data_IF_671971521848
#
_entry.id   IF_671971521848
#
_cell.length_a   1.000
_cell.length_b   1.000
_cell.length_c   1.000
_cell.angle_alpha   90.00
_cell.angle_beta   90.00
_cell.angle_gamma   90.00
#
_symmetry.space_group_name_H-M   'P 1'
#
loop_
_entity.id
_entity.type
_entity.pdbx_description
1 polymer ?
#
# COMPACT_ATOMS: atom_id res chain seq x y z
N UNK A 1 -21.82 2.72 18.23
CA UNK A 1 -20.35 2.17 18.43
C UNK A 1 -19.19 2.99 16.74
N UNK A 2 -18.11 3.97 17.49
CA UNK A 2 -17.30 3.86 16.13
C UNK A 2 -16.89 2.92 15.67
N UNK A 3 -17.27 2.93 13.92
CA UNK A 3 -16.71 1.79 12.85
C UNK A 3 -15.95 2.26 11.77
N UNK A 4 -15.05 1.02 11.38
CA UNK A 4 -13.93 1.70 10.48
C UNK A 4 -14.33 0.74 9.32
N UNK A 5 -14.81 0.80 8.17
CA UNK A 5 -15.17 -0.04 6.93
C UNK A 5 -13.72 -0.12 6.35
N UNK A 6 -13.33 -0.97 5.98
CA UNK A 6 -12.63 -1.39 5.52
C UNK A 6 -12.41 -1.92 3.83
N UNK A 7 -12.89 -1.23 2.97
CA UNK A 7 -12.61 -1.83 1.42
C UNK A 7 -11.37 -1.96 0.69
N UNK A 8 -11.14 -3.83 0.39
CA UNK A 8 -10.13 -3.62 0.11
C UNK A 8 -9.68 -4.93 -1.16
N UNK A 9 -8.80 -5.31 -1.81
CA UNK A 9 -8.71 -6.09 -2.86
C UNK A 9 -7.68 -5.51 -3.85
N UNK A 10 -7.05 -6.35 -4.98
CA UNK A 10 -5.80 -6.13 -5.92
C UNK A 10 -6.21 -5.36 -6.58
N UNK A 11 -5.14 -4.51 -7.14
CA UNK A 11 -4.98 -3.64 -7.85
C UNK A 11 -5.89 -3.96 -9.45
N UNK A 12 -6.75 -2.94 -9.94
CA UNK A 12 -7.96 -3.31 -11.06
C UNK A 12 -8.84 -3.96 -10.84
N UNK A 13 -9.48 -4.54 -9.48
CA UNK A 13 -10.54 -5.49 -9.25
C UNK A 13 -11.81 -4.03 -9.22
N UNK A 14 -11.38 -3.01 -9.14
CA UNK A 14 -13.46 -2.24 -8.99
C UNK A 14 -13.17 -1.29 -7.96
N UNK A 15 -12.50 -1.09 -6.87
CA UNK A 15 -12.63 -0.56 -5.79
C UNK A 15 -13.37 0.46 -5.78
N UNK A 16 -12.53 1.83 -6.83
CA UNK A 16 -12.68 3.11 -6.77
C UNK A 16 -14.14 3.30 -6.91
N UNK A 17 -15.24 3.18 -7.84
CA UNK A 17 -16.63 3.69 -7.94
C UNK A 17 -17.20 2.58 -6.79
N UNK A 18 -16.85 1.45 -6.17
CA UNK A 18 -17.68 0.90 -5.61
C UNK A 18 -17.52 1.68 -3.85
N UNK A 19 -16.45 2.61 -3.90
CA UNK A 19 -15.66 3.14 -2.87
C UNK A 19 -16.21 4.30 -2.36
N UNK A 20 -16.41 5.25 -3.68
CA UNK A 20 -17.24 6.34 -3.89
C UNK A 20 -19.02 6.01 -3.55
N UNK A 21 -19.66 5.07 -4.10
CA UNK A 21 -21.02 4.20 -4.13
C UNK A 21 -21.37 4.34 -2.40
N UNK A 22 -20.56 3.66 -1.51
CA UNK A 22 -20.33 3.19 -0.31
C UNK A 22 -19.98 4.53 0.43
N UNK A 23 -19.37 5.38 0.19
CA UNK A 23 -18.43 6.84 0.89
C UNK A 23 -20.35 7.62 1.12
N UNK A 24 -20.64 7.88 -0.32
CA UNK A 24 -21.85 8.09 -0.38
C UNK A 24 -23.19 7.66 0.54
N UNK A 25 -23.88 6.28 0.26
CA UNK A 25 -24.18 5.69 1.34
C UNK A 25 -24.15 5.96 2.86
N UNK A 26 -22.74 5.75 3.16
CA UNK A 26 -22.42 5.75 4.51
C UNK A 26 -22.34 7.38 5.07
N UNK A 27 -22.54 8.47 3.73
CA UNK A 27 -22.23 9.89 4.89
C UNK A 27 -20.88 10.07 5.20
N UNK A 28 -20.05 9.71 4.19
CA UNK A 28 -17.79 9.26 5.11
C UNK A 28 -17.55 10.00 4.16
N UNK A 29 -16.34 10.33 4.70
CA UNK A 29 -15.16 10.38 3.36
C UNK A 29 -14.25 9.26 3.18
N UNK A 30 -13.74 9.15 2.35
CA UNK A 30 -12.49 8.23 1.86
C UNK A 30 -11.72 8.70 2.54
N UNK A 31 -10.65 7.48 2.95
CA UNK A 31 -9.25 7.01 3.46
C UNK A 31 -9.08 6.49 3.16
N UNK A 32 -7.94 7.02 1.96
CA UNK A 32 -7.45 6.31 0.69
C UNK A 32 -5.97 5.72 1.29
N UNK A 33 -5.90 4.62 1.24
CA UNK A 33 -4.59 3.49 1.61
C UNK A 33 -3.69 2.70 0.20
N UNK A 34 -3.80 3.56 -0.07
CA UNK A 34 -2.56 3.68 -1.44
C UNK A 34 -1.15 4.19 -1.29
N UNK A 35 0.12 3.44 -1.08
CA UNK A 35 0.76 4.04 -0.72
C UNK A 35 2.17 4.92 -1.67
N UNK A 36 1.34 4.95 -2.96
CA UNK A 36 1.59 5.80 -4.30
C UNK A 36 1.04 6.78 -4.52
N UNK A 37 -0.58 6.78 -4.64
CA UNK A 37 -1.51 7.69 -4.47
C UNK A 37 -1.36 8.67 -3.46
N UNK A 38 -0.68 8.73 -2.14
CA UNK A 38 -0.53 9.94 -1.48
C UNK A 38 0.34 11.03 -2.17
N UNK A 39 1.55 10.56 -2.56
CA UNK A 39 2.40 11.25 -3.42
C UNK A 39 1.59 12.53 -4.49
N UNK A 40 2.31 13.15 -4.31
CA UNK A 40 1.95 14.42 -5.17
C UNK A 40 2.32 14.09 -6.87
N UNK A 41 1.36 14.51 -7.73
CA UNK A 41 1.85 14.34 -9.35
C UNK A 41 1.95 12.93 -9.87
N UNK A 42 1.87 11.95 -9.31
CA UNK A 42 2.13 10.50 -9.46
C UNK A 42 0.54 9.98 -10.47
N UNK A 43 -0.31 10.85 -10.97
CA UNK A 43 -1.86 10.57 -11.19
C UNK A 43 -2.37 9.18 -12.37
N UNK A 44 -1.71 9.23 -13.14
CA UNK A 44 -1.70 8.28 -14.17
C UNK A 44 -1.62 6.78 -13.84
N UNK A 45 -0.14 6.92 -13.48
CA UNK A 45 0.72 5.75 -13.31
C UNK A 45 0.11 4.84 -11.93
N UNK A 46 -0.45 5.69 -11.10
CA UNK A 46 -1.12 5.05 -9.76
C UNK A 46 -2.79 5.16 -9.95
N UNK A 47 -2.96 5.54 -11.14
CA UNK A 47 -4.50 5.45 -10.97
C UNK A 47 -5.18 6.18 -9.84
N UNK A 48 -4.50 7.43 -9.26
CA UNK A 48 -5.46 8.44 -8.32
C UNK A 48 -6.37 8.95 -8.75
N UNK A 49 -7.39 8.92 -7.53
CA UNK A 49 -8.70 9.66 -8.16
C UNK A 49 -8.78 10.82 -8.99
N UNK A 50 -9.39 11.30 -9.73
CA UNK A 50 -9.73 11.83 -10.64
C UNK A 50 -10.60 13.25 -9.45
N UNK A 51 -10.66 14.58 -10.05
CA UNK A 51 -11.00 15.59 -9.94
C UNK A 51 -12.64 15.58 -9.53
N UNK A 52 -13.18 14.75 -10.49
CA UNK A 52 -14.73 14.54 -10.32
C UNK A 52 -14.71 13.56 -9.58
N UNK A 53 -14.07 12.88 -9.17
CA UNK A 53 -14.22 11.54 -8.33
C UNK A 53 -14.04 12.38 -6.64
N UNK A 54 -13.17 13.08 -6.75
CA UNK A 54 -12.97 13.76 -4.93
C UNK A 54 -14.04 14.88 -4.77
N UNK A 55 -14.63 15.30 -5.78
CA UNK A 55 -15.27 16.09 -5.66
C UNK A 55 -17.12 16.10 -5.53
N UNK A 56 -17.02 14.22 -5.72
CA UNK A 56 -17.93 14.20 -5.31
C UNK A 56 -18.02 13.43 -3.71
N UNK A 57 -17.01 12.76 -3.68
CA UNK A 57 -16.70 12.03 -1.94
C UNK A 57 -15.40 13.14 -1.61
N UNK A 58 -15.23 13.81 -0.14
CA UNK A 58 -13.65 13.40 -0.05
C UNK A 58 -13.00 12.63 0.26
N UNK A 59 -11.64 12.95 0.09
CA UNK A 59 -10.54 11.88 -0.06
C UNK A 59 -9.54 12.35 0.72
N UNK A 60 -8.83 11.92 1.90
CA UNK A 60 -7.77 11.92 2.34
C UNK A 60 -6.90 11.35 1.87
N UNK A 61 -5.49 11.51 1.85
CA UNK A 61 -4.16 10.82 1.60
C UNK A 61 -4.29 10.47 -0.09
N UNK A 62 -4.69 11.58 -0.83
CA UNK A 62 -4.45 11.44 -2.00
C UNK A 62 -3.44 12.57 -2.25
N UNK A 63 -2.35 12.79 -3.08
CA UNK A 63 -1.60 13.77 -3.44
C UNK A 63 -1.17 15.03 -2.27
N UNK A 64 -0.62 13.98 -1.16
CA UNK A 64 -0.65 15.00 0.08
C UNK A 64 0.80 15.13 0.79
N UNK A 65 1.74 14.50 -0.16
CA UNK A 65 2.95 14.17 0.02
C UNK A 65 4.40 14.99 -1.37
N UNK A 66 4.96 15.36 -1.44
CA UNK A 66 6.04 15.53 -1.94
C UNK A 66 7.21 14.44 -2.37
N UNK A 67 7.35 14.31 -3.50
CA UNK A 67 8.18 13.07 -4.25
C UNK A 67 8.82 12.51 -3.05
N UNK A 68 9.89 13.18 -2.66
CA UNK A 68 11.00 12.87 -1.78
C UNK A 68 10.79 12.95 -0.70
N UNK A 69 9.67 12.85 0.05
CA UNK A 69 8.91 12.61 1.27
C UNK A 69 9.56 11.16 1.55
N UNK A 70 10.13 10.73 2.52
CA UNK A 70 10.09 9.62 3.84
C UNK A 70 8.50 9.34 4.45
N UNK A 71 7.79 8.19 4.08
CA UNK A 71 6.60 7.69 4.41
C UNK A 71 6.18 6.34 4.28
N UNK A 72 6.16 5.55 5.73
CA UNK A 72 6.34 4.78 6.27
C UNK A 72 5.16 4.13 6.55
N UNK A 73 4.30 2.37 6.60
CA UNK A 73 3.40 2.08 7.11
C UNK A 73 3.18 2.53 8.84
N UNK A 74 4.15 3.02 9.26
CA UNK A 74 4.01 3.46 11.01
C UNK A 74 3.54 4.72 10.81
N UNK A 75 3.90 5.81 9.74
CA UNK A 75 3.55 7.26 9.59
C UNK A 75 2.13 7.12 9.10
N UNK A 76 2.22 6.45 8.44
CA UNK A 76 0.36 6.24 7.85
C UNK A 76 -0.18 5.85 8.63
N UNK A 77 -0.43 4.59 9.90
CA UNK A 77 -0.91 4.36 10.98
C UNK A 77 -1.12 5.37 11.43
N UNK A 78 -0.09 5.85 12.11
CA UNK A 78 -0.43 7.36 13.07
C UNK A 78 -1.19 8.52 12.58
N UNK A 79 -1.05 8.92 11.34
CA UNK A 79 -1.66 9.91 10.62
C UNK A 79 -3.06 9.52 10.53
N UNK A 80 -3.33 7.94 10.06
CA UNK A 80 -4.72 7.64 9.78
C UNK A 80 -5.60 7.91 11.34
N UNK A 81 -5.02 7.21 12.40
CA UNK A 81 -5.84 7.03 13.68
C UNK A 81 -5.95 8.68 14.10
N UNK A 82 -4.99 9.13 13.70
CA UNK A 82 -5.09 10.91 14.74
C UNK A 82 -6.31 11.46 13.62
N UNK A 83 -6.26 10.99 12.37
CA UNK A 83 -7.45 11.41 11.25
C UNK A 83 -8.47 11.05 11.82
N UNK A 84 -8.54 9.95 12.04
CA UNK A 84 -9.78 9.01 12.04
C UNK A 84 -10.87 9.49 13.41
N UNK A 85 -9.76 9.89 14.91
CA UNK A 85 -10.27 10.72 15.95
C UNK A 85 -10.71 12.02 15.89
N UNK A 86 -10.25 12.66 14.78
CA UNK A 86 -10.94 13.50 14.21
C UNK A 86 -12.51 13.22 13.68
N UNK A 87 -12.21 12.98 12.66
CA UNK A 87 -13.98 12.23 11.75
C UNK A 87 -14.42 12.06 12.84
N UNK A 88 -14.24 10.74 13.65
CA UNK A 88 -15.64 10.56 14.42
C UNK A 88 -15.96 10.99 15.40
N UNK A 89 -15.47 12.48 15.39
CA UNK A 89 -16.76 13.27 16.08
C UNK A 89 -17.98 13.81 15.65
N UNK A 90 -17.53 13.31 14.31
CA UNK A 90 -18.84 14.46 13.31
C UNK A 90 -19.61 12.60 12.55
N UNK A 91 -18.68 12.00 12.58
CA UNK A 91 -19.18 10.39 12.00
C UNK A 91 -19.35 9.37 12.81
N UNK A 92 -19.97 7.96 13.01
CA UNK A 92 -19.98 7.12 13.38
C UNK A 92 -19.69 5.91 12.72
N UNK A 93 -19.08 6.23 11.66
CA UNK A 93 -18.73 5.22 10.11
C UNK A 93 -17.82 6.23 9.35
N UNK A 94 -16.91 5.30 9.12
CA UNK A 94 -15.23 5.95 8.12
C UNK A 94 -15.26 4.61 7.04
N UNK A 95 -14.35 4.86 5.62
CA UNK A 95 -14.07 4.33 4.67
C UNK A 95 -13.04 4.15 4.54
N UNK A 96 -12.45 3.53 4.66
CA UNK A 96 -11.15 3.16 4.35
C UNK A 96 -10.87 2.25 2.99
N UNK A 97 -10.12 2.35 1.77
CA UNK A 97 -10.18 1.83 0.78
C UNK A 97 -8.99 2.01 0.00
N UNK A 98 -8.44 0.75 -0.23
CA UNK A 98 -7.15 0.49 -1.50
C UNK A 98 -6.66 -0.95 -1.10
N UNK A 99 -5.54 -0.54 -1.61
CA UNK A 99 -4.87 -1.99 -1.81
C UNK A 99 -3.32 -2.78 -1.37
N UNK A 100 -2.84 -1.71 -0.64
CA UNK A 100 -1.74 -1.34 0.28
C UNK A 100 -1.79 -2.34 1.33
N UNK A 101 -1.23 -3.56 1.20
CA UNK A 101 -1.05 -4.12 2.11
C UNK A 101 -0.98 -4.19 3.77
N UNK A 102 0.32 -3.47 3.48
CA UNK A 102 0.90 -3.02 4.76
C UNK A 102 0.46 -2.03 5.17
N UNK A 103 -0.36 -1.13 4.33
CA UNK A 103 -0.89 0.13 5.02
C UNK A 103 -2.35 -0.07 5.64
N UNK A 104 -3.16 -1.28 5.05
CA UNK A 104 -4.10 -2.02 5.46
C UNK A 104 -3.77 -2.60 7.40
N UNK A 105 -2.86 -3.55 7.21
CA UNK A 105 -2.48 -3.85 8.08
C UNK A 105 -2.17 -3.21 8.90
N UNK A 106 -0.81 -2.43 9.04
CA UNK A 106 -0.66 -0.77 10.24
C UNK A 106 -2.32 -0.41 10.36
N UNK A 107 -3.02 -0.30 9.72
CA UNK A 107 -4.47 0.17 10.38
C UNK A 107 -4.74 -0.39 11.28
N UNK A 108 -5.01 -1.63 10.80
CA UNK A 108 -6.17 -2.34 11.29
C UNK A 108 -5.29 -3.26 12.86
N UNK A 109 -4.71 -3.67 12.80
CA UNK A 109 -3.80 -4.69 13.77
C UNK A 109 -2.86 -3.96 14.33
N UNK A 110 -2.06 -2.81 13.76
CA UNK A 110 -0.82 -1.92 14.41
C UNK A 110 0.26 -2.50 13.92
N UNK A 111 1.61 -1.50 13.96
CA UNK A 111 2.72 -2.11 13.19
C UNK A 111 3.71 -2.05 14.66
N UNK A 112 4.27 -3.10 14.23
CA UNK A 112 5.56 -2.86 15.38
C UNK A 112 6.40 -1.68 15.41
N UNK A 113 6.23 -1.08 16.75
CA UNK A 113 7.42 0.23 16.87
C UNK A 113 8.62 0.46 16.80
N UNK A 114 9.33 0.33 15.33
CA UNK A 114 10.73 -0.10 15.02
C UNK A 114 10.86 1.61 15.04
N UNK A 115 12.35 1.67 15.04
CA UNK A 115 12.58 3.25 14.91
C UNK A 115 13.15 3.50 13.61
N UNK A 116 12.72 4.62 13.30
CA UNK A 116 13.29 5.64 12.30
C UNK A 116 14.49 5.60 11.89
N UNK A 117 15.09 4.73 10.95
CA UNK A 117 16.46 4.90 10.33
C UNK A 117 16.96 6.46 9.87
N UNK A 118 18.41 6.93 10.88
CA UNK A 118 18.91 8.06 10.37
C UNK A 118 19.25 7.74 8.43
N UNK A 119 19.21 8.87 7.81
CA UNK A 119 20.43 9.00 6.51
C UNK A 119 21.45 8.87 6.53
N UNK A 120 22.15 8.91 7.92
CA UNK A 120 23.70 8.57 7.95
C UNK A 120 23.80 6.81 7.91
N UNK A 121 23.17 6.38 8.77
CA UNK A 121 22.96 4.82 8.68
C UNK A 121 22.17 4.19 7.43
N UNK A 122 21.65 5.09 7.02
CA UNK A 122 21.23 4.42 5.86
C UNK A 122 21.93 3.96 4.62
N UNK A 123 22.90 5.14 4.64
CA UNK A 123 23.78 5.83 3.20
C UNK A 123 25.09 4.67 3.70
N UNK A 124 25.48 4.77 5.04
CA UNK A 124 26.59 3.53 5.82
C UNK A 124 26.28 2.33 5.33
N UNK A 125 25.04 1.69 5.91
CA UNK A 125 24.77 0.57 5.11
C UNK A 125 24.49 0.40 4.11
N UNK A 126 23.93 0.81 2.97
CA UNK A 126 24.03 1.55 1.72
C UNK A 126 25.60 1.10 0.63
N UNK A 127 26.37 1.99 1.36
CA UNK A 127 27.75 1.92 0.69
C UNK A 127 28.62 0.82 0.99
N UNK A 128 28.04 -0.21 2.29
CA UNK A 128 28.72 -1.57 2.91
C UNK A 128 28.38 -2.66 1.75
N UNK A 129 26.79 -2.16 1.60
CA UNK A 129 26.41 -3.06 0.86
C UNK A 129 26.90 -3.08 -0.88
N UNK A 130 27.76 -2.31 -1.28
CA UNK A 130 27.92 -1.75 -2.22
C UNK A 130 29.66 -2.88 -2.60
N UNK A 131 30.27 -2.33 -1.38
CA UNK A 131 31.81 -2.69 -1.16
C UNK A 131 31.89 -4.06 -0.96
N UNK A 132 31.03 -4.67 0.11
CA UNK A 132 31.26 -5.91 1.26
C UNK A 132 30.48 -6.91 0.11
N UNK A 133 29.37 -6.49 -0.39
CA UNK A 133 28.44 -7.23 -0.95
C UNK A 133 27.26 -7.65 0.14
N UNK A 134 26.12 -8.34 -0.18
CA UNK A 134 24.97 -9.16 0.62
C UNK A 134 25.66 -10.06 1.66
N UNK A 135 26.22 -11.38 1.06
CA UNK A 135 27.13 -12.13 1.52
C UNK A 135 27.35 -11.40 3.06
N UNK A 136 28.23 -10.72 3.21
CA UNK A 136 29.20 -10.68 4.27
C UNK A 136 27.80 -9.29 5.31
N UNK A 137 27.12 -8.58 4.75
CA UNK A 137 26.43 -8.24 5.34
C UNK A 137 25.33 -9.07 6.12
N UNK A 138 24.94 -10.19 5.50
CA UNK A 138 23.97 -11.12 5.75
C UNK A 138 24.88 -12.51 7.26
N UNK A 139 26.25 -12.11 7.19
CA UNK A 139 27.29 -13.04 8.06
C UNK A 139 27.46 -12.30 9.15
N UNK A 140 27.01 -10.57 9.19
CA UNK A 140 27.09 -9.62 10.28
C UNK A 140 25.82 -9.47 10.94
N UNK A 141 24.52 -9.96 10.47
CA UNK A 141 23.45 -9.85 10.89
C UNK A 141 23.22 -11.47 11.57
N UNK A 142 24.04 -11.94 11.08
CA UNK A 142 23.73 -13.73 12.06
C UNK A 142 24.68 -13.22 13.15
N UNK A 143 25.22 -12.28 13.56
CA UNK A 143 26.21 -12.19 14.74
C UNK A 143 25.20 -11.75 15.19
N UNK A 144 24.59 -10.61 15.02
CA UNK A 144 24.06 -9.46 15.95
C UNK A 144 22.52 -10.11 16.20
N UNK A 145 22.08 -10.49 15.24
CA UNK A 145 20.49 -11.28 15.33
C UNK A 145 20.25 -12.48 15.10
N UNK A 146 20.75 -13.55 15.43
CA UNK A 146 20.56 -14.62 14.89
C UNK A 146 19.31 -15.29 15.21
N UNK A 147 18.55 -14.84 16.13
CA UNK A 147 16.94 -15.29 15.47
C UNK A 147 16.36 -14.83 14.06
N UNK A 148 16.79 -13.38 13.87
CA UNK A 148 16.17 -13.26 12.65
C UNK A 148 16.31 -14.04 11.49
N UNK A 149 18.19 -13.63 11.70
CA UNK A 149 18.98 -14.34 10.51
C UNK A 149 18.62 -15.96 10.08
N UNK A 150 17.66 -16.53 11.17
CA UNK A 150 17.55 -17.92 10.94
C UNK A 150 16.06 -18.26 10.09
N UNK A 151 15.40 -17.02 10.23
CA UNK A 151 13.96 -17.20 9.67
C UNK A 151 13.90 -16.15 8.46
N UNK A 152 14.71 -14.93 8.11
CA UNK A 152 15.04 -14.01 7.39
C UNK A 152 15.26 -14.94 5.48
N UNK A 153 14.82 -15.03 4.75
CA UNK A 153 15.29 -14.88 3.62
C UNK A 153 16.67 -14.36 3.00
N UNK A 154 17.68 -15.10 3.38
CA UNK A 154 19.08 -14.29 2.95
C UNK A 154 19.35 -13.89 1.44
N UNK A 155 18.56 -13.90 0.75
CA UNK A 155 18.24 -13.60 -0.85
C UNK A 155 17.98 -12.17 -1.13
N UNK A 156 17.30 -11.82 -0.06
CA UNK A 156 15.93 -10.47 0.25
C UNK A 156 16.95 -9.24 0.55
N UNK A 157 17.80 -9.01 -0.18
CA UNK A 157 18.74 -7.59 0.06
C UNK A 157 18.10 -6.51 1.04
N UNK A 158 16.66 -5.94 0.60
CA UNK A 158 16.13 -5.30 1.66
C UNK A 158 15.67 -5.72 3.04
N UNK A 159 15.59 -6.81 3.26
CA UNK A 159 15.42 -7.21 4.74
C UNK A 159 16.12 -7.45 5.11
N UNK A 160 17.74 -7.64 4.56
CA UNK A 160 19.22 -7.77 5.57
C UNK A 160 19.38 -6.04 5.75
N UNK A 161 19.10 -5.81 5.09
CA UNK A 161 19.79 -4.47 5.04
C UNK A 161 18.92 -3.74 6.27
N UNK A 162 17.70 -3.74 5.90
CA UNK A 162 16.65 -2.88 6.87
C UNK A 162 16.94 -3.51 8.65
N UNK A 163 17.25 -4.87 8.50
CA UNK A 163 17.45 -5.15 9.74
C UNK A 163 18.94 -4.87 11.05
N UNK A 164 19.74 -5.02 9.60
CA UNK A 164 20.92 -4.37 10.13
C UNK A 164 21.48 -3.02 10.49
N UNK A 165 20.36 -1.92 9.68
CA UNK A 165 20.20 -0.30 9.92
C UNK A 165 19.15 -0.59 11.10
N UNK A 166 18.46 -0.91 11.36
CA UNK A 166 17.77 -0.90 12.88
C UNK A 166 18.59 -1.34 13.97
N UNK A 167 19.41 -2.59 14.43
CA UNK A 167 20.33 -2.87 14.89
C UNK A 167 21.62 -1.74 14.59
N UNK A 168 22.05 -1.16 13.96
CA UNK A 168 23.42 -0.15 14.28
C UNK A 168 22.29 0.95 14.69
N UNK A 169 21.49 1.27 14.29
CA UNK A 169 20.63 2.72 14.79
C UNK A 169 20.28 2.82 16.18
N UNK A 170 19.44 1.49 16.56
CA UNK A 170 19.02 1.12 18.06
C UNK A 170 20.38 0.13 19.44
N UNK A 171 21.39 -0.27 18.48
CA UNK A 171 22.10 -0.80 19.53
C UNK A 171 21.44 -2.46 19.93
N UNK A 172 20.31 -2.63 19.23
CA UNK A 172 19.72 -3.51 19.55
C UNK A 172 19.09 -4.58 18.55
N UNK A 173 18.62 -5.48 18.97
CA UNK A 173 18.25 -6.68 18.17
C UNK A 173 17.32 -6.32 17.13
N UNK A 174 16.98 -6.59 15.71
CA UNK A 174 16.01 -6.70 15.24
C UNK A 174 14.67 -7.06 15.72
N UNK A 175 15.20 -8.32 16.06
CA UNK A 175 14.20 -9.35 16.74
C UNK A 175 13.39 -8.66 17.99
N UNK A 176 13.94 -7.68 18.84
CA UNK A 176 13.95 -7.59 19.99
C UNK A 176 12.38 -6.50 19.69
N UNK A 177 12.38 -5.81 18.27
CA UNK A 177 11.61 -4.74 17.96
C UNK A 177 10.15 -5.18 17.13
N UNK A 178 10.37 -6.60 17.14
CA UNK A 178 8.93 -7.74 16.11
C UNK A 178 8.24 -8.47 17.25
N UNK A 179 7.42 -7.83 18.25
CA UNK A 179 6.94 -8.33 19.01
C UNK A 179 5.43 -8.59 18.63
N UNK A 180 4.82 -8.34 17.32
CA UNK A 180 3.65 -8.81 16.64
C UNK A 180 2.46 -9.01 17.30
N UNK A 181 2.39 -8.13 18.31
CA UNK A 181 1.36 -7.36 19.01
C UNK A 181 0.00 -6.82 18.02
N UNK A 182 -0.89 -7.53 17.97
CA UNK A 182 -2.01 -6.72 17.88
C UNK A 182 -2.52 -5.51 18.66
N UNK A 183 -2.24 -4.58 18.39
CA UNK A 183 -2.47 -2.98 18.97
C UNK A 183 -4.27 -2.85 19.06
N UNK A 184 -4.69 -2.60 20.09
CA UNK A 184 -5.92 -2.84 20.16
C UNK A 184 -6.72 -1.37 19.39
N UNK A 185 -7.71 -1.45 18.81
CA UNK A 185 -8.36 -0.31 18.00
C UNK A 185 -9.40 0.79 18.87
N UNK A 186 -9.56 2.51 18.66
CA UNK A 186 -10.31 2.81 19.44
C UNK A 186 -12.04 2.51 19.35
N UNK A 187 -12.00 1.92 17.88
CA UNK A 187 -12.89 1.71 16.53
C UNK A 187 -13.05 0.10 16.09
N UNK A 188 -14.06 -0.71 15.96
CA UNK A 188 -14.44 -1.35 15.37
C UNK A 188 -13.90 -1.63 14.24
N UNK A 189 -13.90 -2.88 13.23
CA UNK A 189 -12.99 -2.88 11.86
C UNK A 189 -14.36 -4.34 11.25
N UNK A 190 -15.07 -3.58 10.13
CA UNK A 190 -15.51 -4.32 9.27
C UNK A 190 -14.73 -4.20 7.65
N UNK A 191 -14.52 -5.36 7.20
CA UNK A 191 -13.25 -6.30 6.36
C UNK A 191 -14.14 -5.97 4.99
N UNK A 192 -14.16 -5.83 4.12
CA UNK A 192 -15.30 -5.63 2.99
C UNK A 192 -13.80 -6.23 1.90
N UNK A 193 -13.55 -7.79 1.23
CA UNK A 193 -12.73 -7.95 0.26
C UNK A 193 -13.15 -7.90 -1.16
N UNK A 194 -12.31 -7.50 -2.08
CA UNK A 194 -13.02 -7.64 -3.81
C UNK A 194 -12.20 -8.70 -4.49
N UNK A 195 -12.68 -9.41 -4.93
CA UNK A 195 -12.10 -10.38 -5.81
C UNK A 195 -12.71 -10.60 -7.02
N UNK A 196 -12.66 -10.57 -8.23
CA UNK A 196 -13.07 -11.30 -9.68
C UNK A 196 -12.52 -12.77 -10.43
N UNK A 197 -13.02 -13.85 -10.81
CA UNK A 197 -12.12 -14.60 -11.77
C UNK A 197 -11.14 -14.17 -12.65
N UNK A 198 -9.63 -14.85 -12.62
CA UNK A 198 -8.52 -14.66 -12.80
C UNK A 198 -8.44 -14.05 -14.05
N UNK A 199 -9.11 -14.51 -15.04
CA UNK A 199 -8.92 -13.90 -16.67
C UNK A 199 -9.29 -12.56 -16.67
N UNK A 200 -11.00 -12.11 -16.00
CA UNK A 200 -11.34 -10.99 -15.87
C UNK A 200 -10.54 -10.06 -15.36
N UNK A 201 -10.01 -10.09 -14.09
CA UNK A 201 -9.20 -9.53 -13.12
C UNK A 201 -7.93 -9.10 -14.21
N UNK A 202 -7.42 -10.01 -15.31
CA UNK A 202 -6.19 -9.88 -15.99
C UNK A 202 -6.75 -9.09 -16.74
N UNK A 203 -7.24 -9.07 -17.60
CA UNK A 203 -7.80 -8.68 -18.74
C UNK A 203 -7.80 -7.35 -18.35
N UNK A 204 -8.91 -6.20 -17.38
CA UNK A 204 -8.96 -5.65 -16.53
C UNK A 204 -7.82 -4.76 -16.64
N UNK A 205 -6.75 -5.65 -16.29
CA UNK A 205 -4.93 -5.15 -15.75
C UNK A 205 -5.20 -4.64 -17.42
N UNK A 206 -4.73 -5.60 -17.97
CA UNK A 206 -4.07 -4.99 -19.28
C UNK A 206 -4.88 -3.75 -19.63
N UNK A 207 -6.13 -4.02 -19.99
CA UNK A 207 -6.93 -2.71 -20.41
C UNK A 207 -6.91 -1.48 -20.06
N UNK A 208 -6.18 -1.46 -18.39
CA UNK A 208 -6.20 -0.27 -17.64
C UNK A 208 -4.75 0.23 -18.15
N UNK A 209 -3.68 -0.75 -18.33
CA UNK A 209 -2.16 -0.92 -18.39
C UNK A 209 -2.50 0.20 -20.05
N UNK A 210 -2.90 -0.42 -21.01
CA UNK A 210 -3.42 0.46 -22.42
C UNK A 210 -4.16 1.48 -22.09
N UNK A 211 -5.15 2.04 -21.29
CA UNK A 211 -5.19 3.62 -21.03
C UNK A 211 -4.01 4.37 -20.32
N UNK A 212 -4.05 3.58 -19.31
CA UNK A 212 -2.70 4.38 -18.95
C UNK A 212 -1.76 5.37 -19.99
N UNK A 213 -1.43 4.30 -20.64
CA UNK A 213 -0.09 4.65 -21.74
C UNK A 213 -1.11 5.92 -23.11
N UNK A 214 -2.36 5.27 -22.92
CA UNK A 214 -3.64 6.44 -24.18
C UNK A 214 -3.17 7.81 -23.31
N UNK A 215 -3.44 7.78 -22.16
CA UNK A 215 -3.93 8.60 -21.26
C UNK A 215 -2.13 9.91 -20.89
N UNK A 216 -1.02 9.18 -21.66
CA UNK A 216 0.14 10.12 -21.21
C UNK A 216 1.11 9.59 -20.14
N UNK A 217 0.98 8.14 -19.57
CA UNK A 217 2.04 7.78 -18.71
C UNK A 217 3.59 7.84 -19.04
N UNK A 218 3.67 8.09 -20.08
CA UNK A 218 5.09 7.78 -20.42
C UNK A 218 5.49 9.12 -20.01
N UNK A 219 4.71 10.45 -20.39
CA UNK A 219 4.85 11.67 -20.19
C UNK A 219 5.18 12.36 -19.27
N UNK A 220 4.32 11.57 -17.94
CA UNK A 220 4.08 11.74 -16.27
C UNK A 220 5.84 10.98 -16.05
N UNK A 221 6.16 10.26 -16.64
CA UNK A 221 7.45 9.49 -16.25
C UNK A 221 8.71 10.71 -16.24
N UNK A 222 8.16 11.32 -18.20
CA UNK A 222 9.31 11.79 -18.43
C UNK A 222 9.41 13.73 -17.45
N UNK A 223 8.62 13.74 -16.63
CA UNK A 223 8.22 14.96 -15.78
C UNK A 223 9.21 14.58 -14.81
N UNK A 224 8.90 13.40 -14.35
CA UNK A 224 9.45 12.76 -13.01
C UNK A 224 10.41 12.39 -12.61
N UNK A 225 11.45 12.73 -13.88
CA UNK A 225 12.47 11.91 -13.87
C UNK A 225 13.57 12.10 -13.18
N UNK A 226 14.28 13.14 -12.56
CA UNK A 226 14.70 13.67 -11.75
C UNK A 226 14.78 13.07 -10.73
N UNK A 227 13.19 12.58 -9.97
CA UNK A 227 12.97 11.91 -8.42
C UNK A 227 12.81 10.24 -9.13
N UNK A 228 13.91 10.16 -9.76
CA UNK A 228 13.51 8.62 -10.52
C UNK A 228 14.27 7.93 -9.10
N UNK A 229 15.01 7.90 -8.31
CA UNK A 229 15.48 7.11 -7.17
C UNK A 229 14.75 7.40 -5.62
N UNK A 230 13.78 8.24 -6.08
CA UNK A 230 13.00 8.52 -4.66
C UNK A 230 12.24 7.41 -4.74
N UNK A 231 11.52 6.69 -3.34
CA UNK A 231 10.70 5.53 -2.82
C UNK A 231 9.61 5.81 -3.44
N UNK A 232 8.68 7.07 -3.60
CA UNK A 232 7.69 7.13 -4.54
C UNK A 232 7.46 6.81 -6.00
N UNK A 233 8.84 6.75 -6.54
CA UNK A 233 8.69 6.38 -8.28
C UNK A 233 9.16 4.73 -8.52
N UNK A 234 9.48 4.40 -7.08
CA UNK A 234 9.76 2.76 -6.85
C UNK A 234 8.40 1.52 -7.58
N UNK A 235 7.91 1.67 -8.13
CA UNK A 235 6.42 1.23 -8.99
C UNK A 235 6.15 0.67 -9.67
N UNK A 236 5.72 -0.22 -10.11
CA UNK A 236 5.21 -0.84 -11.33
C UNK A 236 5.17 0.11 -12.07
N UNK A 237 5.27 0.57 -13.98
CA UNK A 237 5.12 1.50 -14.64
C UNK A 237 6.07 2.36 -14.47
N UNK A 238 6.94 3.00 -13.73
CA UNK A 238 7.35 3.98 -13.53
C UNK A 238 9.09 3.11 -14.05
N UNK A 239 9.33 2.15 -13.14
CA UNK A 239 10.77 1.51 -13.50
C UNK A 239 10.48 0.92 -14.87
N UNK A 240 9.92 0.61 -15.61
CA UNK A 240 9.90 -0.11 -16.57
C UNK A 240 9.85 1.36 -17.60
N UNK A 241 9.26 2.26 -17.28
CA UNK A 241 9.48 3.79 -18.62
C UNK A 241 10.53 4.04 -18.23
N UNK A 242 11.30 3.93 -16.98
CA UNK A 242 12.77 4.62 -16.97
C UNK A 242 14.24 3.74 -17.39
N UNK A 243 13.60 2.42 -17.82
CA UNK A 243 14.21 1.77 -18.92
C UNK A 243 14.28 2.02 -20.39
N UNK A 244 12.86 2.55 -20.77
CA UNK A 244 12.57 3.03 -22.13
C UNK A 244 13.19 4.39 -22.11
N UNK A 245 13.20 5.18 -21.27
CA UNK A 245 14.21 6.96 -21.16
C UNK A 245 15.19 6.40 -21.22
N UNK A 246 15.83 5.37 -20.70
CA UNK A 246 17.71 5.02 -20.66
C UNK A 246 18.26 4.59 -21.89
N UNK A 247 16.68 4.23 -23.03
CA UNK A 247 17.24 3.40 -24.59
C UNK A 247 17.68 1.91 -24.09
N UNK A 248 17.05 1.43 -22.98
CA UNK A 248 17.46 0.03 -22.53
C UNK A 248 16.69 -0.71 -23.13
N UNK A 249 15.22 -0.11 -23.05
CA UNK A 249 14.09 -1.08 -23.75
C UNK A 249 12.86 -0.28 -24.64
N UNK A 250 13.04 -1.44 -25.41
CA UNK A 250 11.72 -0.61 -26.82
C UNK A 250 10.00 -0.52 -25.65
N UNK A 251 9.44 0.13 -26.22
CA UNK A 251 8.09 0.84 -25.51
C UNK A 251 7.40 -0.64 -25.35
N UNK A 252 7.38 -1.01 -26.20
CA UNK A 252 6.00 -2.14 -26.27
C UNK A 252 6.52 -3.30 -25.45
N UNK A 253 7.93 -3.16 -25.36
CA UNK A 253 8.44 -3.98 -24.75
C UNK A 253 8.04 -3.92 -22.87
N UNK A 254 8.18 -2.31 -22.45
CA UNK A 254 7.87 -2.02 -21.35
C UNK A 254 6.18 -2.16 -20.67
N UNK A 255 5.30 -1.87 -22.01
CA UNK A 255 4.04 -2.13 -21.64
C UNK A 255 4.03 -3.61 -21.65
N UNK A 256 4.34 -4.23 -22.03
CA UNK A 256 3.94 -5.94 -22.09
C UNK A 256 4.74 -5.83 -20.27
N UNK A 257 5.64 -5.56 -19.91
CA UNK A 257 6.02 -5.89 -18.32
C UNK A 257 5.52 -5.26 -17.80
N UNK A 258 5.04 -3.73 -17.98
CA UNK A 258 4.06 -3.39 -16.91
C UNK A 258 2.46 -4.39 -16.16
N UNK A 259 1.81 -5.03 -17.65
CA UNK A 259 1.29 -5.86 -17.43
C UNK A 259 1.07 -6.89 -16.92
N UNK A 260 2.41 -7.33 -16.86
CA UNK A 260 2.86 -8.58 -16.45
C UNK A 260 3.28 -8.66 -14.33
N UNK A 261 4.08 -7.35 -14.61
CA UNK A 261 4.60 -6.70 -13.31
C UNK A 261 2.80 -6.77 -12.06
N UNK A 262 2.16 -5.80 -13.41
CA UNK A 262 1.11 -5.38 -12.42
C UNK A 262 0.06 -6.56 -12.29
N UNK A 263 0.09 -8.03 -12.70
CA UNK A 263 -0.69 -8.96 -12.65
C UNK A 263 -0.27 -9.68 -11.46
N UNK A 264 1.46 -9.93 -11.67
CA UNK A 264 2.39 -10.60 -10.30
C UNK A 264 2.10 -9.30 -8.82
N UNK A 265 1.63 -8.50 -9.13
CA UNK A 265 1.58 -7.46 -7.84
C UNK A 265 0.22 -7.87 -7.46
N UNK A 266 -1.15 -7.82 -7.90
CA UNK A 266 -2.39 -7.94 -7.92
C UNK A 266 -2.42 -9.50 -7.12
N UNK A 267 -1.56 -11.03 -7.63
CA UNK A 267 -1.81 -11.81 -7.14
C UNK A 267 -0.85 -11.89 -5.47
N UNK A 268 0.19 -11.04 -5.46
CA UNK A 268 0.69 -11.08 -4.06
C UNK A 268 -0.19 -10.21 -3.29
N UNK A 269 -0.90 -9.79 -3.61
CA UNK A 269 -1.92 -8.49 -3.18
C UNK A 269 -3.28 -9.78 -2.33
N UNK A 270 -3.40 -10.67 -3.48
CA UNK A 270 -4.62 -11.37 -3.05
C UNK A 270 -4.32 -12.75 -2.08
N UNK A 271 -3.20 -13.12 -2.36
CA UNK A 271 -2.41 -14.23 -1.07
C UNK A 271 -2.34 -13.54 -0.22
N UNK A 272 -2.19 -12.44 0.00
CA UNK A 272 -1.71 -11.36 1.16
C UNK A 272 -2.89 -11.41 2.12
N UNK A 273 -4.26 -10.91 0.99
CA UNK A 273 -5.68 -10.48 2.21
C UNK A 273 -6.18 -11.93 2.45
N UNK A 274 -5.64 -13.27 1.67
CA UNK A 274 -6.57 -14.38 2.19
C UNK A 274 -6.05 -15.13 3.45
N UNK A 275 -5.01 -14.35 3.97
CA UNK A 275 -4.59 -14.67 5.25
C UNK A 275 -5.53 -14.76 6.05
N UNK A 276 -5.90 -13.26 6.00
CA UNK A 276 -7.55 -12.68 7.14
C UNK A 276 -8.60 -13.17 6.72
N UNK A 277 -8.83 -14.34 7.52
CA UNK A 277 -10.48 -15.11 7.58
C UNK A 277 -11.57 -14.11 8.25
N UNK A 278 -11.20 -13.02 8.60
CA UNK A 278 -12.19 -11.63 8.93
C UNK A 278 -12.59 -10.93 7.57
N UNK A 279 -12.14 -11.06 6.64
CA UNK A 279 -12.51 -10.30 5.59
C UNK A 279 -14.00 -11.49 4.89
N UNK A 280 -14.80 -10.34 4.46
CA UNK A 280 -15.94 -11.22 3.91
C UNK A 280 -15.49 -10.63 2.53
N UNK A 281 -15.25 -11.80 1.55
CA UNK A 281 -14.79 -11.48 -0.16
C UNK A 281 -16.34 -11.29 -0.47
N UNK A 282 -16.38 -10.82 -1.64
CA UNK A 282 -17.57 -10.09 -2.76
C UNK A 282 -17.11 -10.30 -3.82
N UNK A 283 -17.70 -9.92 -4.69
CA UNK A 283 -17.53 -9.30 -6.51
C UNK A 283 -17.72 -7.87 -6.52
N UNK A 284 -17.40 -7.30 -7.10
CA UNK A 284 -17.24 -5.96 -6.82
C UNK A 284 -18.44 -5.34 -7.88
N UNK A 285 -19.34 -6.50 -8.78
CA UNK A 285 -20.51 -6.01 -9.26
C UNK A 285 -21.86 -6.58 -8.79
N UNK A 286 -21.48 -7.02 -7.47
CA UNK A 286 -22.67 -7.32 -6.35
C UNK A 286 -22.81 -6.12 -5.08
N UNK A 287 -23.00 -4.53 -5.97
CA UNK A 287 -22.86 -3.63 -5.00
C UNK A 287 -24.34 -3.78 -4.29
N UNK A 288 -25.50 -4.22 -4.73
CA UNK A 288 -26.53 -4.19 -3.78
C UNK A 288 -26.52 -5.17 -2.31
N UNK A 289 -25.93 -6.25 -2.75
CA UNK A 289 -25.44 -7.42 -1.87
C UNK A 289 -23.93 -6.84 -0.84
N UNK A 290 -23.30 -5.98 -1.32
CA UNK A 290 -22.52 -5.34 -0.33
C UNK A 290 -23.39 -3.91 0.68
N UNK A 291 -23.70 -4.14 -0.01
CA UNK A 291 -24.65 -2.63 0.88
C UNK A 291 -25.60 -2.82 1.66
N UNK A 292 -26.26 -4.04 1.07
CA UNK A 292 -26.69 -4.85 2.46
C UNK A 292 -26.14 -5.82 3.65
N UNK A 293 -25.20 -6.52 3.00
CA UNK A 293 -24.06 -6.80 4.05
C UNK A 293 -23.86 -5.82 5.25
N UNK A 294 -23.40 -4.94 4.64
CA UNK A 294 -22.69 -3.61 5.26
C UNK A 294 -23.81 -2.91 6.26
N UNK A 295 -25.09 -2.80 6.01
CA UNK A 295 -26.33 -2.20 6.44
C UNK A 295 -27.06 -3.33 8.03
N UNK A 296 -26.80 -4.74 7.28
CA UNK A 296 -26.98 -5.66 8.27
C UNK A 296 -25.74 -5.52 9.48
N UNK A 297 -24.46 -5.49 9.11
CA UNK A 297 -23.56 -5.84 9.88
C UNK A 297 -23.19 -4.19 10.86
N UNK A 298 -23.55 -3.30 10.33
CA UNK A 298 -23.39 -1.92 11.01
C UNK A 298 -24.65 -2.16 12.33
N UNK A 299 -25.78 -2.46 11.66
CA UNK A 299 -27.15 -2.32 12.79
C UNK A 299 -27.29 -3.75 14.18
N UNK A 300 -26.53 -4.59 13.22
CA UNK A 300 -26.52 -5.85 14.42
C UNK A 300 -26.03 -5.60 16.25
N UNK A 301 -24.90 -4.88 16.06
CA UNK A 301 -24.59 -4.51 17.33
C UNK A 301 -24.93 -2.48 17.28
N UNK A 302 -26.05 -2.28 17.23
CA UNK A 302 -26.50 -1.33 17.80
C UNK A 302 -27.93 -2.08 18.80
N UNK A 303 -28.26 -2.68 18.89
CA UNK A 303 -29.32 -4.01 19.77
C UNK A 303 -28.46 -4.97 20.90
N UNK A 304 -27.24 -4.63 20.61
CA UNK A 304 -26.36 -5.52 21.86
C UNK A 304 -25.52 -4.54 22.68
#
# INVERSE_FOLDING_TARGET
MKTLVVLLGPTGVGKTELSLSLAEMLGCPIINCDSRQVFQGLRIGTAAPTAEQQSRVKHYFVATLPLDAYYSAAQYEADVLQLTAELYKSHDVLLLSGGSMMYIDAVCHGIDDIPTVSEAVRTSIKERLSTEGLEALAEELRRIDPEYYDIVDKKNTRRIVHALEICHMSGRTYTSFRVCKQKPRPFRIIKIGLNRPREELFGRINARVDKMMADGLLDEVRQYAAYRNCNALNTVGYKELFQVLDGAWELNMAIERIKKNTRVYAKKQLTWFQRDESIKWFHPDDTELIKGYLNQTLHEHDMA
#
